data_IF_460094023837
#
_entry.id   IF_460094023837
#
_cell.length_a   1.000
_cell.length_b   1.000
_cell.length_c   1.000
_cell.angle_alpha   90.00
_cell.angle_beta   90.00
_cell.angle_gamma   90.00
#
_symmetry.space_group_name_H-M   'P 1'
#
loop_
_entity.id
_entity.type
_entity.pdbx_description
1 polymer ?
#
# COMPACT_ATOMS: atom_id res chain seq x y z
N UNK A 1 -9.89 69.33 -14.26
CA UNK A 1 -11.22 68.22 -13.71
C UNK A 1 -11.11 67.00 -14.94
N UNK A 2 -11.26 67.00 -16.31
CA UNK A 2 -11.13 65.52 -17.12
C UNK A 2 -10.12 64.84 -17.18
N UNK A 3 -8.66 65.68 -17.05
CA UNK A 3 -7.69 64.76 -16.71
C UNK A 3 -7.60 63.63 -15.39
N UNK A 4 -7.67 64.47 -14.26
CA UNK A 4 -7.90 64.08 -12.82
C UNK A 4 -8.72 62.25 -13.01
N UNK A 5 -10.12 62.75 -13.58
CA UNK A 5 -10.75 61.17 -14.00
C UNK A 5 -10.27 59.93 -14.67
N UNK A 6 -9.79 60.35 -15.88
CA UNK A 6 -8.86 59.52 -16.30
C UNK A 6 -7.01 58.85 -15.87
N UNK A 7 -7.04 60.01 -14.99
CA UNK A 7 -5.96 59.51 -14.21
C UNK A 7 -6.18 58.64 -12.63
N UNK A 8 -7.69 58.82 -12.60
CA UNK A 8 -7.88 57.84 -11.39
C UNK A 8 -8.52 56.17 -11.93
N UNK A 9 -9.26 56.85 -13.66
CA UNK A 9 -9.49 54.97 -14.07
C UNK A 9 -8.30 54.66 -14.22
N UNK A 10 -7.29 55.41 -14.75
CA UNK A 10 -6.50 53.95 -15.14
C UNK A 10 -5.40 53.34 -13.94
N UNK A 11 -5.44 54.39 -12.38
CA UNK A 11 -5.00 53.61 -11.59
C UNK A 11 -6.15 52.37 -10.96
N UNK A 12 -7.06 52.78 -11.05
CA UNK A 12 -8.25 51.77 -10.97
C UNK A 12 -8.01 50.42 -11.65
N UNK A 13 -7.90 50.68 -13.10
CA UNK A 13 -7.73 49.58 -13.91
C UNK A 13 -5.90 48.98 -13.56
N UNK A 14 -4.73 49.30 -13.35
CA UNK A 14 -4.08 48.74 -12.32
C UNK A 14 -3.59 48.13 -11.55
N UNK A 15 -4.49 48.45 -10.71
CA UNK A 15 -5.02 47.87 -9.22
C UNK A 15 -5.92 46.39 -9.39
N UNK A 16 -7.12 46.93 -10.40
CA UNK A 16 -7.65 45.54 -10.81
C UNK A 16 -6.78 44.34 -11.76
N UNK A 17 -5.34 44.35 -12.66
CA UNK A 17 -4.94 43.93 -13.03
C UNK A 17 -4.43 43.23 -11.74
N UNK A 18 -3.51 44.06 -10.96
CA UNK A 18 -3.09 43.45 -9.90
C UNK A 18 -3.59 42.05 -8.91
N UNK A 19 -4.98 43.00 -9.15
CA UNK A 19 -5.98 41.80 -7.95
C UNK A 19 -6.39 40.50 -9.02
N UNK A 20 -6.44 40.56 -10.35
CA UNK A 20 -6.53 39.39 -11.24
C UNK A 20 -5.78 38.57 -10.76
N UNK A 21 -4.50 38.85 -11.48
CA UNK A 21 -2.86 38.61 -11.34
C UNK A 21 -2.78 37.33 -9.93
N UNK A 22 -2.93 38.53 -9.01
CA UNK A 22 -3.00 37.95 -7.67
C UNK A 22 -4.52 36.12 -7.39
N UNK A 23 -5.71 36.60 -7.92
CA UNK A 23 -6.36 35.55 -8.08
C UNK A 23 -5.92 34.09 -8.74
N UNK A 24 -5.49 34.72 -10.14
CA UNK A 24 -4.85 33.35 -11.08
C UNK A 24 -3.96 32.73 -10.46
N UNK A 25 -2.96 33.58 -9.52
CA UNK A 25 -1.70 32.44 -8.93
C UNK A 25 -2.41 31.57 -8.13
N UNK A 26 -3.27 32.38 -6.90
CA UNK A 26 -4.18 31.16 -6.08
C UNK A 26 -4.76 30.41 -6.88
N UNK A 27 -5.07 30.35 -7.96
CA UNK A 27 -6.14 28.93 -8.72
C UNK A 27 -5.01 28.46 -9.03
N UNK A 28 -3.71 28.70 -10.22
CA UNK A 28 -2.52 27.83 -10.27
C UNK A 28 -2.18 26.70 -9.76
N UNK A 29 -2.03 27.32 -8.32
CA UNK A 29 -1.33 26.72 -7.48
C UNK A 29 -2.22 25.57 -6.53
N UNK A 30 -3.46 25.60 -7.32
CA UNK A 30 -4.38 24.77 -6.86
C UNK A 30 -4.39 23.34 -7.87
N UNK A 31 -4.56 23.51 -9.23
CA UNK A 31 -4.14 23.24 -9.98
C UNK A 31 -2.78 22.18 -10.32
N UNK A 32 -1.67 22.94 -10.06
CA UNK A 32 -0.21 22.39 -9.49
C UNK A 32 -0.42 21.15 -8.30
N UNK A 33 -1.11 21.89 -7.69
CA UNK A 33 -1.36 20.41 -6.44
C UNK A 33 -2.13 19.12 -6.58
N UNK A 34 -2.87 19.56 -7.56
CA UNK A 34 -3.66 18.40 -8.15
C UNK A 34 -3.13 17.26 -8.47
N UNK A 35 -1.82 17.79 -9.68
CA UNK A 35 -1.39 16.90 -10.38
C UNK A 35 -0.44 16.44 -9.88
N UNK A 36 0.68 16.98 -8.83
CA UNK A 36 1.24 16.50 -8.06
C UNK A 36 0.82 15.84 -6.93
N UNK A 37 -0.46 15.74 -6.38
CA UNK A 37 -1.39 14.63 -5.69
C UNK A 37 -1.49 13.52 -6.77
N UNK A 38 -1.74 13.25 -7.89
CA UNK A 38 -2.12 11.68 -8.69
C UNK A 38 -0.36 11.13 -9.00
N UNK A 39 0.74 11.78 -9.11
CA UNK A 39 2.06 11.90 -8.98
C UNK A 39 2.25 11.28 -7.61
N UNK A 40 1.48 11.00 -6.26
CA UNK A 40 2.19 10.60 -5.14
C UNK A 40 0.99 9.52 -5.16
N UNK A 41 -0.04 9.14 -5.67
CA UNK A 41 -0.75 7.96 -5.93
C UNK A 41 -0.10 6.96 -6.70
N UNK A 42 0.48 7.33 -7.56
CA UNK A 42 1.00 6.17 -8.45
C UNK A 42 2.22 5.64 -8.32
N UNK A 43 3.44 6.71 -7.62
CA UNK A 43 3.70 6.26 -6.10
C UNK A 43 3.88 5.38 -5.10
N UNK A 44 2.14 6.05 -4.42
CA UNK A 44 2.14 4.80 -3.51
C UNK A 44 1.82 3.49 -3.91
N UNK A 45 0.94 3.22 -4.96
CA UNK A 45 0.01 2.24 -5.76
C UNK A 45 2.00 1.08 -6.18
N UNK A 46 2.74 1.76 -5.90
CA UNK A 46 4.27 0.96 -6.81
C UNK A 46 4.73 0.32 -5.23
N UNK A 47 4.98 1.43 -4.52
CA UNK A 47 5.27 0.87 -3.19
C UNK A 47 4.46 -0.15 -2.57
N UNK A 48 2.90 -0.26 -2.39
CA UNK A 48 2.56 -1.05 -2.16
C UNK A 48 2.69 -2.70 -2.69
N UNK A 49 2.41 -2.07 -4.20
CA UNK A 49 2.56 -3.53 -4.66
C UNK A 49 4.42 -3.86 -4.32
N UNK A 50 5.18 -3.44 -3.87
CA UNK A 50 6.73 -3.99 -3.69
C UNK A 50 6.53 -4.47 -2.46
N UNK A 51 5.85 -3.76 -1.26
CA UNK A 51 5.72 -4.48 -0.05
C UNK A 51 4.51 -5.54 -0.04
N UNK A 52 3.49 -5.80 -0.76
CA UNK A 52 3.33 -6.73 -0.93
C UNK A 52 3.76 -8.01 -1.22
N UNK A 53 4.53 -7.70 -2.25
CA UNK A 53 6.00 -9.09 -2.87
C UNK A 53 6.91 -9.32 -1.84
N UNK A 54 7.82 -8.20 -0.95
CA UNK A 54 8.15 -8.62 -0.03
C UNK A 54 7.52 -9.07 1.10
N UNK A 55 6.06 -9.15 1.85
CA UNK A 55 5.55 -9.26 2.74
C UNK A 55 5.08 -11.09 2.29
N UNK A 56 4.96 -11.51 1.13
CA UNK A 56 4.55 -12.66 -0.11
C UNK A 56 5.65 -13.50 0.67
N UNK A 57 6.92 -12.88 -0.13
CA UNK A 57 8.57 -13.83 0.12
C UNK A 57 8.89 -13.88 0.94
N UNK A 58 8.60 -12.94 2.42
CA UNK A 58 8.48 -13.22 4.03
C UNK A 58 8.20 -14.00 4.40
N UNK A 59 6.51 -14.16 4.25
CA UNK A 59 5.99 -15.06 4.84
C UNK A 59 5.91 -16.54 4.11
N UNK A 60 6.33 -17.00 2.63
CA UNK A 60 6.44 -18.14 2.27
C UNK A 60 8.55 -19.08 2.67
N UNK A 61 9.24 -17.33 3.14
CA UNK A 61 10.43 -18.11 3.86
C UNK A 61 10.03 -18.45 5.10
N UNK A 62 9.07 -18.03 6.05
CA UNK A 62 8.74 -18.06 7.30
C UNK A 62 8.31 -19.62 7.13
N UNK A 63 7.38 -19.83 6.24
CA UNK A 63 6.35 -21.03 5.93
C UNK A 63 7.58 -22.48 6.00
N UNK A 64 8.54 -21.91 5.05
CA UNK A 64 9.83 -23.31 4.81
C UNK A 64 11.06 -23.07 6.12
N UNK A 65 10.75 -22.17 6.96
CA UNK A 65 11.83 -22.21 8.30
C UNK A 65 10.70 -23.61 9.15
N UNK A 66 9.25 -23.26 9.37
CA UNK A 66 8.53 -24.48 9.99
C UNK A 66 8.24 -25.45 9.56
N UNK A 67 8.56 -25.76 8.07
CA UNK A 67 8.54 -27.25 7.40
C UNK A 67 9.45 -27.62 7.68
N UNK A 68 10.99 -27.07 7.91
CA UNK A 68 12.32 -27.40 7.78
C UNK A 68 12.37 -27.63 9.58
N UNK A 69 11.59 -27.28 10.56
CA UNK A 69 11.70 -27.35 12.03
C UNK A 69 11.06 -28.49 12.21
N UNK A 70 9.75 -28.82 11.83
CA UNK A 70 8.46 -30.08 12.01
C UNK A 70 8.79 -31.28 11.43
N UNK A 71 9.94 -31.21 10.37
CA UNK A 71 10.89 -32.34 10.12
C UNK A 71 12.15 -32.48 9.93
N UNK A 72 12.71 -32.76 10.84
CA UNK A 72 14.15 -33.12 11.04
C UNK A 72 15.00 -34.46 10.58
N UNK A 73 13.80 -35.36 9.45
CA UNK A 73 15.09 -36.04 8.55
C UNK A 73 14.30 -36.32 7.26
N UNK A 74 14.81 -35.28 6.38
CA UNK A 74 15.34 -35.69 5.00
C UNK A 74 16.53 -35.56 4.12
N UNK A 75 17.04 -36.63 4.54
CA UNK A 75 18.52 -36.23 3.63
C UNK A 75 18.70 -36.18 2.22
N UNK A 76 19.24 -35.10 1.41
CA UNK A 76 19.62 -35.05 0.07
C UNK A 76 19.03 -36.69 -1.03
N UNK A 77 18.15 -36.78 -1.46
CA UNK A 77 18.11 -38.16 -1.88
C UNK A 77 17.69 -38.22 -3.32
N UNK A 78 18.20 -37.31 -4.33
CA UNK A 78 18.59 -37.26 -5.98
C UNK A 78 19.37 -38.68 -6.04
N UNK A 79 19.09 -39.46 -7.20
CA UNK A 79 19.85 -41.05 -7.64
C UNK A 79 20.33 -42.03 -6.50
N UNK A 80 19.10 -42.80 -6.34
CA UNK A 80 19.55 -44.37 -6.96
C UNK A 80 18.63 -44.41 -7.82
N UNK A 81 18.77 -45.08 -8.90
CA UNK A 81 17.78 -45.72 -9.86
C UNK A 81 17.85 -47.25 -9.95
N UNK A 82 17.13 -48.25 -10.10
CA UNK A 82 16.93 -49.59 -9.96
C UNK A 82 17.47 -50.31 -8.91
N UNK A 83 16.42 -51.36 -8.40
CA UNK A 83 16.08 -52.61 -8.38
C UNK A 83 14.81 -52.88 -8.17
N UNK A 84 14.38 -53.69 -8.86
CA UNK A 84 13.12 -55.05 -8.57
C UNK A 84 13.72 -56.37 -8.95
N UNK A 85 13.47 -57.10 -8.18
CA UNK A 85 12.85 -58.48 -8.46
C UNK A 85 12.43 -59.43 -7.31
N UNK A 86 11.24 -59.77 -7.08
CA UNK A 86 10.59 -61.12 -6.74
C UNK A 86 11.04 -61.56 -5.74
N UNK A 87 10.40 -61.75 -4.89
CA UNK A 87 9.80 -63.68 -4.57
C UNK A 87 7.96 -63.40 -3.30
N UNK A 88 6.68 -63.00 -4.34
CA UNK A 88 5.96 -63.87 -4.90
C UNK A 88 5.75 -64.81 -3.81
N UNK A 89 4.60 -65.15 -3.17
CA UNK A 89 2.93 -65.85 -2.98
C UNK A 89 2.30 -65.19 -2.73
N UNK A 90 1.02 -65.04 -3.73
CA UNK A 90 -0.44 -65.22 -3.99
C UNK A 90 -1.18 -65.92 -2.25
N UNK A 91 -2.25 -64.75 -2.49
CA UNK A 91 -3.03 -64.59 -3.36
C UNK A 91 -3.71 -63.82 -4.49
N UNK A 92 -3.85 -64.16 -5.67
CA UNK A 92 -4.04 -63.30 -6.74
C UNK A 92 -5.59 -64.11 -7.32
N UNK A 93 -6.04 -63.11 -7.61
CA UNK A 93 -6.27 -62.35 -9.11
C UNK A 93 -7.83 -61.44 -9.16
N UNK A 94 -8.46 -60.32 -10.32
CA UNK A 94 -7.78 -59.63 -10.76
C UNK A 94 -7.83 -58.28 -10.84
N UNK A 95 -7.18 -57.13 -11.40
CA UNK A 95 -7.95 -55.86 -12.06
C UNK A 95 -7.64 -55.53 -13.31
N UNK A 96 -8.25 -55.13 -14.33
CA UNK A 96 -7.71 -55.45 -16.01
C UNK A 96 -7.89 -53.71 -16.60
N UNK A 97 -6.60 -53.26 -16.88
CA UNK A 97 -6.17 -52.67 -17.54
C UNK A 97 -7.12 -51.24 -18.18
N UNK A 98 -6.24 -49.88 -18.28
CA UNK A 98 -6.69 -48.82 -19.14
C UNK A 98 -6.60 -48.87 -20.14
N UNK A 99 -7.12 -48.20 -20.99
CA UNK A 99 -7.02 -46.60 -21.52
C UNK A 99 -8.49 -45.06 -21.08
N UNK A 100 -7.99 -44.49 -21.05
CA UNK A 100 -8.76 -43.02 -21.46
C UNK A 100 -9.91 -42.68 -20.89
N UNK A 101 -10.21 -41.31 -20.66
CA UNK A 101 -11.30 -40.72 -20.12
C UNK A 101 -12.00 -40.48 -19.03
N UNK A 102 -11.03 -41.02 -17.99
CA UNK A 102 -11.87 -41.07 -16.28
C UNK A 102 -12.34 -39.71 -15.91
N UNK A 103 -13.46 -39.41 -16.31
CA UNK A 103 -13.80 -37.89 -15.56
C UNK A 103 -14.13 -37.79 -14.14
N UNK A 104 -13.43 -37.51 -12.77
CA UNK A 104 -13.87 -37.37 -11.85
C UNK A 104 -13.78 -36.06 -11.22
N UNK A 105 -14.78 -35.42 -10.96
CA UNK A 105 -15.10 -34.23 -9.77
C UNK A 105 -14.33 -33.40 -8.97
N UNK A 106 -13.83 -31.87 -9.47
CA UNK A 106 -13.56 -30.98 -8.89
C UNK A 106 -14.50 -31.06 -7.39
N UNK A 107 -13.95 -31.44 -6.50
CA UNK A 107 -14.72 -30.58 -5.03
C UNK A 107 -15.17 -29.46 -5.05
N UNK A 108 -16.76 -29.20 -5.41
CA UNK A 108 -17.28 -28.12 -5.35
C UNK A 108 -17.59 -27.55 -3.69
N UNK A 109 -16.73 -26.79 -3.52
CA UNK A 109 -16.86 -25.70 -2.82
C UNK A 109 -16.41 -24.35 -2.91
N UNK A 110 -17.49 -23.93 -3.21
CA UNK A 110 -17.08 -22.35 -4.25
C UNK A 110 -17.38 -21.73 -2.77
N UNK A 111 -16.45 -21.39 -1.90
CA UNK A 111 -16.32 -20.42 -0.59
C UNK A 111 -15.63 -19.80 -1.19
N UNK A 112 -15.52 -18.84 -2.24
CA UNK A 112 -15.49 -17.28 -2.52
C UNK A 112 -16.69 -16.58 -3.36
N UNK A 113 -17.32 -17.18 -1.89
CA UNK A 113 -18.42 -15.94 -1.96
C UNK A 113 -18.17 -14.80 -1.47
N UNK A 114 -18.65 -13.80 -1.90
CA UNK A 114 -18.95 -12.51 -1.62
C UNK A 114 -17.61 -11.56 -1.16
N UNK A 115 -16.86 -11.50 -1.96
CA UNK A 115 -15.87 -10.21 -1.51
C UNK A 115 -16.34 -9.13 -2.62
N UNK A 116 -17.06 -8.26 -1.69
CA UNK A 116 -17.46 -6.86 -2.22
C UNK A 116 -17.03 -5.94 -2.14
N UNK A 117 -16.12 -5.01 -2.86
CA UNK A 117 -15.42 -3.73 -1.90
C UNK A 117 -16.80 -2.81 -1.64
N UNK A 118 -15.82 -2.47 -0.42
CA UNK A 118 -17.32 -1.72 0.68
C UNK A 118 -17.62 -0.43 -0.50
N UNK A 119 -18.97 -0.40 -0.94
CA UNK A 119 -19.31 0.47 -1.54
C UNK A 119 -20.88 0.96 -1.60
N UNK A 120 -21.23 1.00 0.11
CA UNK A 120 -22.09 1.86 0.83
C UNK A 120 -22.03 2.78 1.38
N UNK A 121 -22.27 3.98 1.54
CA UNK A 121 -22.61 5.03 2.74
C UNK A 121 -21.48 6.26 1.90
N UNK A 122 -21.46 7.29 1.66
CA UNK A 122 -20.98 8.88 1.62
C UNK A 122 -20.51 8.99 2.62
N UNK A 123 -20.21 7.97 4.08
CA UNK A 123 -20.02 8.29 5.23
C UNK A 123 -18.83 9.44 5.02
N UNK A 124 -18.95 10.79 5.31
CA UNK A 124 -18.05 12.04 5.07
C UNK A 124 -16.36 11.87 5.01
N UNK A 125 -15.73 11.11 4.64
CA UNK A 125 -14.82 10.81 4.49
C UNK A 125 -13.60 11.29 5.36
N UNK A 126 -13.79 11.40 6.78
CA UNK A 126 -13.45 11.75 8.08
C UNK A 126 -12.05 11.03 8.10
N UNK A 127 -10.83 11.70 6.82
CA UNK A 127 -9.69 10.69 6.98
C UNK A 127 -8.90 10.87 8.10
N UNK A 128 -8.78 9.52 8.85
CA UNK A 128 -8.05 9.66 10.37
C UNK A 128 -7.00 9.61 9.92
N UNK A 129 -6.44 10.68 10.30
CA UNK A 129 -4.90 11.46 9.52
C UNK A 129 -4.32 10.17 10.40
N UNK A 130 -2.90 9.76 9.85
CA UNK A 130 -2.46 8.65 10.59
C UNK A 130 -1.50 9.31 11.42
N UNK A 131 -1.12 8.75 12.49
CA UNK A 131 -0.49 8.92 13.29
C UNK A 131 0.70 10.10 13.21
N UNK A 132 1.94 9.46 11.90
CA UNK A 132 2.52 9.88 11.11
C UNK A 132 2.01 11.74 10.33
N UNK A 133 1.23 11.32 10.12
CA UNK A 133 0.39 12.59 8.89
C UNK A 133 0.29 13.73 9.97
N UNK A 134 -0.32 13.29 11.24
CA UNK A 134 -0.87 14.32 12.71
C UNK A 134 0.45 14.94 13.29
N UNK A 135 1.42 14.12 13.08
CA UNK A 135 2.85 14.48 13.95
C UNK A 135 3.35 15.41 13.17
N UNK A 136 3.59 15.28 11.40
CA UNK A 136 3.92 16.10 10.58
C UNK A 136 3.46 16.92 10.70
N UNK A 137 1.82 17.37 10.36
CA UNK A 137 1.30 18.84 10.34
C UNK A 137 0.86 19.50 11.19
N UNK A 138 1.31 18.99 12.60
CA UNK A 138 1.71 19.66 13.68
C UNK A 138 3.34 20.53 13.71
N UNK A 139 3.71 19.49 13.12
CA UNK A 139 5.47 19.81 13.74
C UNK A 139 5.45 21.40 12.19
N UNK A 140 4.82 21.03 11.14
CA UNK A 140 4.95 21.79 9.77
C UNK A 140 4.20 23.04 10.48
N UNK A 141 3.05 23.19 11.37
CA UNK A 141 2.52 24.14 12.21
C UNK A 141 3.33 25.13 13.36
N UNK A 142 4.58 24.46 13.61
CA UNK A 142 5.71 24.99 14.26
C UNK A 142 5.75 24.55 15.72
N UNK A 143 4.46 23.61 16.07
CA UNK A 143 4.80 23.20 17.18
C UNK A 143 6.09 22.40 17.74
N UNK A 144 5.87 22.41 18.97
CA UNK A 144 7.32 21.37 19.32
C UNK A 144 7.22 20.01 19.53
N UNK A 145 8.71 19.50 19.81
CA UNK A 145 8.12 17.85 20.03
C UNK A 145 7.47 17.16 21.16
N UNK A 146 7.67 18.62 22.29
CA UNK A 146 7.01 18.07 23.75
C UNK A 146 5.40 18.71 23.82
N UNK A 147 5.32 19.96 22.92
CA UNK A 147 3.50 19.85 22.86
C UNK A 147 3.14 18.92 21.38
N UNK A 148 3.89 18.57 20.88
CA UNK A 148 2.82 17.77 19.85
C UNK A 148 2.68 16.43 20.81
N UNK A 149 3.88 15.89 21.59
CA UNK A 149 3.74 14.81 22.47
C UNK A 149 2.51 14.77 23.60
N UNK A 150 2.60 16.07 24.29
CA UNK A 150 1.12 16.26 25.38
C UNK A 150 -0.25 16.68 24.75
N UNK A 151 -0.40 16.83 23.41
CA UNK A 151 -1.46 17.03 22.69
C UNK A 151 -1.98 15.52 21.38
N UNK A 152 -0.81 14.31 21.45
CA UNK A 152 -1.31 13.36 20.65
C UNK A 152 -1.22 12.15 21.91
N UNK A 153 -0.76 12.08 23.05
CA UNK A 153 -0.60 11.36 24.31
C UNK A 153 0.38 10.50 24.12
N UNK A 154 1.50 10.87 23.22
CA UNK A 154 3.13 9.92 22.83
C UNK A 154 4.44 10.39 23.61
N UNK A 155 5.08 9.78 23.73
CA UNK A 155 6.45 10.12 24.14
C UNK A 155 7.41 10.75 23.88
N UNK A 156 8.04 11.69 24.05
CA UNK A 156 8.43 13.02 23.57
C UNK A 156 9.40 12.32 22.23
N UNK A 157 10.22 10.97 23.15
CA UNK A 157 11.22 10.26 22.61
C UNK A 157 10.63 9.98 21.03
N UNK A 158 9.33 9.33 21.40
CA UNK A 158 8.63 8.60 20.20
C UNK A 158 8.56 9.85 18.86
N UNK A 159 8.14 10.70 19.40
CA UNK A 159 7.74 12.04 18.35
C UNK A 159 9.35 12.59 17.69
N UNK A 160 10.20 12.89 18.42
CA UNK A 160 11.43 13.23 18.01
C UNK A 160 11.76 12.13 17.04
N UNK A 161 12.00 10.79 17.24
CA UNK A 161 12.53 9.74 16.43
C UNK A 161 11.57 9.97 15.18
N UNK A 162 10.34 9.64 15.29
CA UNK A 162 9.71 9.68 13.96
C UNK A 162 9.85 10.83 12.64
N UNK A 163 9.91 12.37 13.59
CA UNK A 163 10.50 13.59 12.85
C UNK A 163 12.00 13.21 12.44
N UNK A 164 12.78 12.89 13.04
CA UNK A 164 14.04 12.50 12.17
C UNK A 164 13.90 11.46 11.54
N UNK A 165 13.20 10.26 11.33
CA UNK A 165 13.36 9.16 10.10
C UNK A 165 12.43 10.18 9.05
N UNK A 166 11.32 11.01 9.29
CA UNK A 166 11.21 11.54 8.46
C UNK A 166 11.80 12.68 7.36
N UNK A 167 12.55 13.34 7.71
CA UNK A 167 13.40 14.52 8.35
C UNK A 167 14.67 13.45 7.13
N UNK A 168 15.47 12.28 7.62
CA UNK A 168 16.08 11.68 6.66
C UNK A 168 15.99 11.25 4.96
N UNK A 169 14.70 11.02 5.00
CA UNK A 169 13.79 10.22 3.91
C UNK A 169 13.42 11.50 3.03
N UNK A 170 14.41 12.74 2.63
CA UNK A 170 14.06 14.20 2.25
C UNK A 170 15.45 14.33 1.73
#
# INVERSE_FOLDING_TARGET
MIYLLLLLSFLIHIITFIVIRHLKMKQQNIEDIEANVLEQVEKMEDSLALYLVEMKEENQKFLEQIDLMDNPSVEITEAVQQNQLKKKTTNEVPQPNKPEEGTVRIPKDNEYEDYQPITDGIQKDTVEQSLTAQILHLSQKGMTSDEIAKKLDKGKTEIELLLKFQQKNR
#
